data_IF_491604147840
#
_entry.id   IF_491604147840
#
_cell.length_a   1.000
_cell.length_b   1.000
_cell.length_c   1.000
_cell.angle_alpha   90.00
_cell.angle_beta   90.00
_cell.angle_gamma   90.00
#
_symmetry.space_group_name_H-M   'P 1'
#
loop_
_entity.id
_entity.type
_entity.pdbx_description
1 polymer ?
#
# COMPACT_ATOMS: atom_id res chain seq x y z
N UNK A 1 -1.86 8.53 -19.92
CA UNK A 1 -0.64 8.22 -19.88
C UNK A 1 -0.59 6.91 -19.37
N UNK A 2 0.24 5.93 -19.40
CA UNK A 2 0.78 5.05 -18.63
C UNK A 2 1.30 5.44 -17.12
N UNK A 3 1.24 4.48 -15.70
CA UNK A 3 1.62 4.80 -15.02
C UNK A 3 3.24 5.10 -15.05
N UNK A 4 3.58 5.73 -13.51
CA UNK A 4 5.39 5.53 -13.77
C UNK A 4 5.79 4.20 -14.16
N UNK A 5 6.87 3.86 -14.75
CA UNK A 5 7.56 2.55 -14.98
C UNK A 5 8.07 2.59 -13.25
N UNK A 6 8.73 3.30 -12.80
CA UNK A 6 9.43 3.11 -11.12
C UNK A 6 9.15 4.48 -10.81
N UNK A 7 9.70 4.54 -9.53
CA UNK A 7 9.49 5.76 -8.52
C UNK A 7 10.90 5.94 -8.12
N UNK A 8 12.04 5.03 -8.90
CA UNK A 8 13.59 5.35 -8.06
C UNK A 8 13.91 6.50 -7.86
N UNK A 9 13.97 7.44 -8.50
CA UNK A 9 13.68 9.53 -8.41
C UNK A 9 13.40 9.65 -7.04
N UNK A 10 12.11 9.09 -6.35
CA UNK A 10 11.05 9.93 -5.81
C UNK A 10 11.72 9.75 -4.43
N UNK A 11 11.31 10.91 -3.25
CA UNK A 11 11.99 10.62 -1.97
C UNK A 11 10.30 10.62 -1.40
N UNK A 12 9.86 9.28 -0.36
CA UNK A 12 8.78 9.18 0.61
C UNK A 12 8.82 10.01 1.47
N UNK A 13 7.70 10.18 2.08
CA UNK A 13 7.71 11.04 2.94
C UNK A 13 5.94 10.58 4.38
N UNK A 14 6.30 9.34 5.07
CA UNK A 14 5.35 9.52 5.79
C UNK A 14 4.59 10.42 7.43
N UNK A 15 4.17 10.40 7.30
CA UNK A 15 3.30 11.48 8.55
C UNK A 15 2.85 10.66 9.81
N UNK A 16 4.08 10.15 10.50
CA UNK A 16 3.79 9.64 11.41
C UNK A 16 4.00 10.11 13.05
N UNK A 17 3.58 11.15 12.86
CA UNK A 17 3.71 12.30 14.04
C UNK A 17 2.56 11.85 15.14
N UNK A 18 1.30 10.60 14.76
CA UNK A 18 -0.07 11.52 15.31
C UNK A 18 -0.01 10.75 16.74
N UNK A 19 -1.13 11.12 17.64
CA UNK A 19 -1.17 10.61 18.94
C UNK A 19 -1.70 9.36 19.05
N UNK A 20 -2.48 9.00 18.19
CA UNK A 20 -3.20 7.94 17.92
C UNK A 20 -4.16 7.81 19.00
N UNK A 21 -4.76 8.73 19.73
CA UNK A 21 -5.92 8.97 20.29
C UNK A 21 -6.88 7.59 21.15
N UNK A 22 -7.41 7.28 19.66
CA UNK A 22 -8.83 6.90 19.64
C UNK A 22 -8.20 5.48 19.79
N UNK A 23 -7.33 4.58 19.81
CA UNK A 23 -6.51 3.25 19.82
C UNK A 23 -5.76 3.32 20.84
N UNK A 24 -6.36 3.91 22.14
CA UNK A 24 -5.88 3.59 23.42
C UNK A 24 -6.48 2.44 24.02
N UNK A 25 -5.60 1.67 24.67
CA UNK A 25 -4.57 1.63 25.49
C UNK A 25 -3.24 1.48 24.16
N UNK A 26 -3.71 0.83 23.56
CA UNK A 26 -2.44 0.55 22.14
C UNK A 26 -1.44 1.16 22.24
N UNK A 27 -2.11 2.73 22.20
CA UNK A 27 -1.53 3.80 21.52
C UNK A 27 -0.34 4.42 22.58
N UNK A 28 -0.79 4.12 23.73
CA UNK A 28 0.12 4.76 25.17
C UNK A 28 1.32 4.29 25.44
N UNK A 29 2.09 2.92 24.70
CA UNK A 29 3.39 2.61 24.55
C UNK A 29 3.90 2.03 23.25
N UNK A 30 3.13 2.44 22.34
CA UNK A 30 3.48 1.46 20.89
C UNK A 30 2.66 3.04 20.14
N UNK A 31 3.72 3.45 18.89
CA UNK A 31 3.21 4.41 18.01
C UNK A 31 2.81 3.82 17.15
N UNK A 32 1.65 4.57 16.65
CA UNK A 32 0.40 4.22 16.02
C UNK A 32 0.92 3.09 14.26
N UNK A 33 2.09 3.85 13.60
CA UNK A 33 2.95 3.34 13.01
C UNK A 33 3.43 2.07 12.98
N UNK A 34 3.62 1.36 14.09
CA UNK A 34 3.97 0.12 14.64
C UNK A 34 3.00 -0.96 15.10
N UNK A 35 1.84 -0.21 15.51
CA UNK A 35 0.82 -0.97 15.45
C UNK A 35 0.80 -2.18 14.43
N UNK A 36 1.22 -3.91 15.45
CA UNK A 36 1.30 -5.34 14.01
C UNK A 36 0.04 -5.26 13.59
N UNK A 37 0.25 -5.34 12.08
CA UNK A 37 -1.24 -6.01 11.49
C UNK A 37 -1.10 -7.30 11.54
N UNK A 38 0.22 -8.48 12.11
CA UNK A 38 0.28 -9.60 12.32
C UNK A 38 1.76 -9.94 12.83
N UNK A 39 2.20 -10.94 13.85
CA UNK A 39 3.04 -11.04 14.26
C UNK A 39 4.67 -10.40 13.46
N UNK A 40 5.17 -9.46 14.16
CA UNK A 40 6.62 -8.86 13.57
C UNK A 40 6.18 -8.29 12.47
N UNK A 41 5.40 -7.92 12.02
CA UNK A 41 4.98 -7.12 10.86
C UNK A 41 3.69 -5.98 11.20
N UNK A 42 4.46 -4.39 10.93
CA UNK A 42 3.41 -3.44 11.43
C UNK A 42 3.25 -2.17 9.80
N UNK A 43 2.30 -1.41 9.86
CA UNK A 43 1.51 -0.77 9.40
C UNK A 43 2.76 -0.32 8.77
N UNK A 44 3.77 0.09 9.20
CA UNK A 44 5.10 1.15 8.86
C UNK A 44 5.16 0.08 7.99
N UNK A 45 6.09 -1.44 8.31
CA UNK A 45 6.39 -2.26 7.52
C UNK A 45 6.03 -2.81 6.34
N UNK A 46 4.66 -2.73 6.04
CA UNK A 46 3.93 -2.39 4.94
C UNK A 46 3.73 -1.33 3.43
N UNK A 47 3.81 -0.32 4.51
CA UNK A 47 4.17 0.98 3.25
C UNK A 47 5.57 1.08 2.84
N UNK A 48 6.35 0.79 3.90
CA UNK A 48 7.87 1.14 3.18
C UNK A 48 8.15 -0.21 2.26
N UNK A 49 6.97 -1.35 2.76
CA UNK A 49 7.90 -2.65 1.28
C UNK A 49 6.87 -2.34 0.52
N UNK A 50 5.82 -1.43 0.58
CA UNK A 50 5.02 -1.14 -1.00
C UNK A 50 5.82 0.01 -1.94
N UNK A 51 6.59 0.93 -1.15
CA UNK A 51 7.34 2.04 -1.24
C UNK A 51 8.71 1.59 -2.15
N UNK A 52 8.88 0.45 -1.61
CA UNK A 52 10.61 -0.41 -2.05
C UNK A 52 9.63 -1.39 -3.48
N UNK A 53 8.54 -1.53 -3.59
CA UNK A 53 8.28 -2.40 -4.35
C UNK A 53 8.10 -1.35 -5.96
N UNK A 54 7.33 -0.08 -5.54
CA UNK A 54 7.27 0.96 -6.04
C UNK A 54 8.72 1.41 -6.75
N UNK A 55 9.94 1.03 -6.25
CA UNK A 55 11.57 1.27 -6.73
C UNK A 55 12.07 2.84 -5.70
N UNK A 56 10.67 3.36 -4.50
CA UNK A 56 11.28 4.57 -3.94
C UNK A 56 12.58 3.46 -2.81
N UNK A 57 13.83 4.55 -2.73
CA UNK A 57 15.25 4.17 -2.19
C UNK A 57 15.47 5.01 -0.77
N UNK A 58 14.60 5.87 -0.98
CA UNK A 58 14.85 6.80 0.39
C UNK A 58 13.55 7.16 0.83
N UNK A 59 13.07 7.31 1.96
CA UNK A 59 12.00 7.45 2.68
C UNK A 59 12.17 8.29 4.24
N UNK A 60 11.24 9.31 4.31
CA UNK A 60 11.77 10.37 5.68
C UNK A 60 10.40 10.25 6.39
N UNK A 61 10.70 9.75 7.55
CA UNK A 61 9.58 9.53 8.30
C UNK A 61 9.21 10.80 9.15
N UNK A 62 8.37 11.48 9.62
CA UNK A 62 7.51 12.45 9.96
C UNK A 62 7.30 12.24 10.89
N UNK A 63 8.00 11.85 12.20
CA UNK A 63 7.96 11.31 13.58
C UNK A 63 7.38 12.50 14.73
N UNK A 64 6.55 12.03 15.53
CA UNK A 64 6.52 12.75 16.80
C UNK A 64 6.40 12.32 17.70
N UNK A 65 5.50 12.01 18.53
CA UNK A 65 5.14 10.92 20.13
C UNK A 65 5.65 9.76 19.88
N UNK A 66 6.26 9.11 20.87
CA UNK A 66 7.17 8.21 20.59
C UNK A 66 8.10 7.42 19.29
N UNK A 67 8.18 8.88 18.95
CA UNK A 67 9.31 9.06 17.28
C UNK A 67 10.38 7.80 17.43
N UNK A 68 10.88 7.89 19.04
CA UNK A 68 12.13 7.34 19.34
C UNK A 68 12.07 5.24 19.18
N UNK A 69 10.99 5.14 18.86
CA UNK A 69 10.73 3.09 18.90
C UNK A 69 10.84 3.56 17.42
N UNK A 70 10.20 4.36 16.78
CA UNK A 70 9.98 3.94 15.23
C UNK A 70 11.74 4.31 14.46
N UNK A 71 12.56 5.08 15.39
CA UNK A 71 14.23 5.17 14.77
C UNK A 71 14.89 3.70 15.39
N UNK A 72 14.63 3.54 16.27
CA UNK A 72 15.40 1.92 16.83
C UNK A 72 14.75 0.84 16.50
N UNK A 73 13.46 0.71 15.46
CA UNK A 73 13.17 0.05 14.83
C UNK A 73 14.20 -0.51 13.46
N UNK A 74 14.04 0.85 12.19
CA UNK A 74 14.01 1.30 11.52
C UNK A 74 15.65 2.00 11.39
N UNK A 75 16.09 2.29 12.14
CA UNK A 75 17.54 2.86 11.86
C UNK A 75 17.78 3.91 11.04
N UNK A 76 18.81 3.50 9.98
CA UNK A 76 19.46 4.84 9.02
C UNK A 76 19.29 4.17 7.80
N UNK A 77 19.07 2.88 7.63
CA UNK A 77 18.80 2.04 6.88
C UNK A 77 17.96 0.65 7.38
N UNK A 78 17.25 0.23 6.06
CA UNK A 78 15.52 -0.63 6.29
C UNK A 78 15.89 -1.14 5.11
N UNK A 79 16.17 -2.38 5.12
CA UNK A 79 15.72 -3.56 3.78
C UNK A 79 16.40 -3.12 2.52
N UNK A 80 17.23 -2.22 2.38
CA UNK A 80 18.08 -1.18 1.33
C UNK A 80 17.24 -0.08 0.75
N UNK A 81 16.65 0.35 2.24
CA UNK A 81 16.20 2.35 1.72
C UNK A 81 16.56 2.61 2.63
N UNK A 82 16.91 3.83 2.70
CA UNK A 82 17.71 5.07 3.54
C UNK A 82 15.82 5.63 4.05
N UNK A 83 16.63 5.84 5.58
CA UNK A 83 15.66 6.13 6.48
C UNK A 83 16.04 7.72 7.00
N UNK A 84 15.50 8.60 6.71
CA UNK A 84 15.90 9.95 7.87
C UNK A 84 14.85 9.89 8.19
N UNK A 85 14.86 11.41 9.73
CA UNK A 85 14.06 11.46 10.36
C UNK A 85 13.54 12.47 10.47
N UNK A 86 12.12 13.53 10.21
CA UNK A 86 12.02 14.61 10.93
C UNK A 86 10.94 14.54 12.07
N UNK A 87 11.62 15.11 13.26
CA UNK A 87 11.20 15.01 14.57
C UNK A 87 10.09 16.34 14.77
N UNK A 88 9.02 16.12 14.88
CA UNK A 88 7.81 17.44 15.06
C UNK A 88 8.43 17.07 16.86
N UNK A 89 8.97 18.59 17.53
CA UNK A 89 8.94 18.84 18.70
C UNK A 89 7.40 19.45 19.34
N UNK A 90 6.39 19.41 18.28
CA UNK A 90 5.19 19.64 19.30
C UNK A 90 3.82 19.90 17.72
N UNK A 91 2.84 19.24 18.29
CA UNK A 91 2.25 18.62 16.67
C UNK A 91 1.56 20.19 15.64
N UNK A 92 2.43 20.30 14.60
CA UNK A 92 2.27 21.16 13.56
C UNK A 92 1.49 21.07 12.56
N UNK A 93 0.64 20.18 12.46
CA UNK A 93 -0.31 20.12 11.63
C UNK A 93 0.83 19.37 10.20
N UNK A 94 -0.61 18.32 9.68
CA UNK A 94 0.31 17.63 8.05
C UNK A 94 0.73 18.66 6.92
N UNK A 95 0.40 19.79 7.04
CA UNK A 95 1.25 20.74 6.23
C UNK A 95 2.87 21.50 7.15
N UNK A 96 2.66 21.44 8.26
CA UNK A 96 3.43 22.04 8.82
C UNK A 96 4.81 20.68 9.20
N UNK A 97 4.47 20.01 9.66
CA UNK A 97 5.20 18.71 10.06
C UNK A 97 5.95 18.68 8.57
N UNK A 98 4.69 18.68 6.94
CA UNK A 98 5.60 18.09 5.66
C UNK A 98 6.97 19.47 5.71
N UNK A 99 6.36 20.76 5.48
CA UNK A 99 7.21 21.90 5.13
C UNK A 99 8.34 21.41 6.20
N UNK A 100 8.12 21.51 7.46
CA UNK A 100 9.87 21.28 8.46
C UNK A 100 10.62 20.19 7.80
N UNK A 101 10.14 19.18 7.90
CA UNK A 101 10.48 18.17 6.71
C UNK A 101 11.43 18.43 5.58
N UNK A 102 10.90 19.06 4.23
CA UNK A 102 11.12 19.36 3.20
C UNK A 102 12.09 20.74 3.55
N UNK A 103 12.26 21.50 4.83
CA UNK A 103 13.31 23.04 4.83
C UNK A 103 14.27 22.53 5.37
N UNK A 104 14.25 21.11 6.56
CA UNK A 104 15.16 21.24 7.36
C UNK A 104 16.01 20.11 6.39
N UNK A 105 15.70 19.43 5.43
CA UNK A 105 16.34 18.30 4.91
C UNK A 105 16.74 18.52 3.79
N UNK A 106 16.57 19.60 3.53
CA UNK A 106 16.47 20.62 1.83
C UNK A 106 15.79 19.71 0.65
N UNK A 107 14.89 19.05 1.11
CA UNK A 107 14.06 18.50 0.08
C UNK A 107 13.65 18.47 -1.10
N UNK A 108 13.97 18.16 -2.74
CA UNK A 108 13.03 18.69 -3.93
C UNK A 108 13.09 17.37 -5.07
N UNK A 109 12.74 17.70 -5.68
CA UNK A 109 12.10 16.60 -6.72
C UNK A 109 10.71 16.36 -6.20
N UNK A 110 10.42 15.08 -7.42
CA UNK A 110 9.20 13.97 -7.08
C UNK A 110 9.43 13.53 -5.67
N UNK A 111 7.79 13.48 -5.33
CA UNK A 111 7.75 12.75 -3.72
C UNK A 111 6.53 12.05 -3.71
N UNK A 112 6.31 10.71 -2.51
CA UNK A 112 5.35 10.64 -2.80
C UNK A 112 4.88 10.71 -0.89
N UNK A 113 3.90 11.18 -0.50
CA UNK A 113 3.50 11.48 0.52
C UNK A 113 2.30 10.58 1.14
N UNK A 114 2.72 9.68 2.51
CA UNK A 114 1.74 8.79 2.77
C UNK A 114 1.30 9.14 4.47
N UNK A 115 0.10 9.16 4.70
CA UNK A 115 -0.49 9.27 6.14
C UNK A 115 -0.14 7.86 6.56
N UNK A 116 0.65 8.23 7.93
CA UNK A 116 0.82 6.88 8.24
C UNK A 116 0.67 5.69 9.17
N UNK A 117 -0.86 6.01 8.69
CA UNK A 117 -2.35 5.15 9.39
C UNK A 117 -3.00 4.54 7.63
N UNK A 118 -2.30 4.70 6.85
CA UNK A 118 -3.29 3.99 5.80
C UNK A 118 -2.51 3.10 5.42
N UNK A 119 -3.21 1.56 5.19
CA UNK A 119 -2.99 0.09 4.43
C UNK A 119 -3.26 0.16 3.35
N UNK A 120 -3.00 -0.29 2.31
CA UNK A 120 -3.36 -0.53 0.61
C UNK A 120 -2.45 -1.54 -0.04
N UNK A 121 -3.53 -1.46 -1.37
CA UNK A 121 -2.73 -2.35 -2.03
C UNK A 121 -2.72 -2.05 -3.43
N UNK A 122 -3.07 -0.14 -3.92
CA UNK A 122 -2.93 0.73 -4.36
C UNK A 122 -1.66 0.76 -4.82
N UNK A 123 -1.34 0.59 -6.77
CA UNK A 123 -0.26 0.57 -6.90
C UNK A 123 0.25 2.07 -7.11
N UNK A 124 1.05 3.10 -6.11
CA UNK A 124 1.78 3.60 -5.78
C UNK A 124 2.40 4.74 -7.23
N UNK A 125 2.82 3.61 -7.85
CA UNK A 125 3.14 4.17 -9.39
C UNK A 125 2.00 5.30 -10.07
N UNK A 126 0.50 4.36 -9.75
CA UNK A 126 0.19 5.62 -10.47
C UNK A 126 -0.63 6.53 -9.53
N UNK A 127 -0.31 6.96 -8.65
CA UNK A 127 -0.71 8.05 -7.79
C UNK A 127 0.73 9.28 -8.03
N UNK A 128 0.73 9.51 -9.31
CA UNK A 128 1.78 10.66 -9.37
C UNK A 128 0.84 11.79 -10.34
N UNK A 129 1.71 12.88 -10.02
CA UNK A 129 0.35 14.07 -10.63
C UNK A 129 0.57 13.98 -12.36
N UNK A 130 -0.56 14.11 -13.07
CA UNK A 130 -0.79 14.56 -14.74
C UNK A 130 -0.61 15.78 -15.08
N UNK A 131 -0.52 16.22 -16.11
CA UNK A 131 -0.53 17.77 -16.67
C UNK A 131 0.02 17.97 -15.91
N UNK A 132 -0.48 19.49 -15.58
CA UNK A 132 -0.18 20.44 -14.87
C UNK A 132 -0.26 20.59 -13.73
N UNK A 133 -1.31 19.39 -13.54
CA UNK A 133 -0.98 18.95 -11.34
C UNK A 133 0.12 19.46 -10.72
N UNK A 134 0.56 20.03 -9.67
CA UNK A 134 1.54 19.75 -8.52
C UNK A 134 1.02 18.76 -7.49
N UNK A 135 0.08 18.53 -7.29
CA UNK A 135 0.15 17.35 -6.30
C UNK A 135 -1.04 16.40 -7.02
N UNK A 136 -1.10 15.00 -6.72
CA UNK A 136 -2.58 14.44 -7.17
C UNK A 136 -2.79 13.48 -5.90
N UNK A 137 -3.88 13.24 -5.60
CA UNK A 137 -4.73 12.74 -4.38
C UNK A 137 -5.42 11.43 -4.65
N UNK A 138 -4.75 9.91 -3.98
CA UNK A 138 -5.60 9.27 -4.13
C UNK A 138 -6.78 9.06 -3.56
N UNK A 139 -7.86 9.12 -4.14
CA UNK A 139 -9.25 9.19 -4.34
C UNK A 139 -10.14 7.89 -3.92
N UNK A 140 -10.45 6.86 -3.27
CA UNK A 140 -11.39 5.95 -3.03
C UNK A 140 -12.53 6.27 -2.54
N UNK A 141 -14.04 5.48 -3.24
CA UNK A 141 -14.90 5.39 -3.15
C UNK A 141 -15.07 5.37 -1.81
N UNK A 142 -16.26 5.99 -1.08
CA UNK A 142 -16.83 6.37 0.10
C UNK A 142 -17.74 4.87 0.61
N UNK A 143 -17.32 4.30 1.72
CA UNK A 143 -18.39 3.29 1.91
C UNK A 143 -18.97 4.20 3.38
N UNK A 144 -20.40 4.02 3.18
CA UNK A 144 -21.07 4.55 4.02
C UNK A 144 -20.62 3.58 5.88
N UNK A 145 -20.20 4.07 6.82
CA UNK A 145 -20.20 3.82 8.21
C UNK A 145 -21.20 2.87 8.37
N UNK A 146 -22.91 3.36 8.14
CA UNK A 146 -23.99 3.75 8.71
C UNK A 146 -24.81 2.60 7.03
N UNK A 147 -25.58 1.86 7.69
CA UNK A 147 -27.29 1.72 6.94
C UNK A 147 -27.50 2.88 6.29
N UNK A 148 -27.98 2.71 4.87
CA UNK A 148 -28.94 3.96 4.59
C UNK A 148 -30.01 3.49 3.97
N UNK A 149 -31.25 4.49 4.40
CA UNK A 149 -32.43 4.32 4.09
C UNK A 149 -32.88 4.84 3.31
N UNK A 150 -33.75 4.33 2.28
CA UNK A 150 -34.51 5.13 1.29
C UNK A 150 -36.05 5.09 1.60
N UNK A 151 -36.73 6.21 1.64
CA UNK A 151 -37.84 6.74 2.49
C UNK A 151 -38.52 7.36 1.64
N UNK A 152 -39.96 6.69 1.76
CA UNK A 152 -41.16 7.19 0.87
C UNK A 152 -42.28 7.96 1.80
N UNK A 153 -41.97 8.91 1.95
CA UNK A 153 -42.42 10.16 3.52
C UNK A 153 -42.31 9.13 4.20
N UNK A 154 -42.83 8.53 5.62
CA UNK A 154 -42.67 8.17 7.22
C UNK A 154 -42.15 6.62 6.69
N UNK A 155 -42.25 5.61 4.80
CA UNK A 155 -42.32 4.20 5.03
C UNK A 155 -40.78 4.33 4.58
N UNK A 156 -40.05 2.97 4.95
CA UNK A 156 -38.79 2.60 4.27
C UNK A 156 -39.24 1.38 2.99
N UNK A 157 -38.64 2.24 1.95
CA UNK A 157 -38.67 1.21 0.53
C UNK A 157 -37.58 0.60 -0.04
N UNK A 158 -36.20 1.25 1.10
CA UNK A 158 -35.28 0.42 0.55
C UNK A 158 -34.23 0.26 2.00
N UNK A 159 -32.99 -0.41 1.97
CA UNK A 159 -32.32 -0.75 2.89
C UNK A 159 -31.34 -1.12 2.61
N UNK A 160 -30.21 -0.32 2.37
CA UNK A 160 -28.52 -0.67 2.30
C UNK A 160 -27.87 -0.85 3.56
N UNK A 161 -27.25 -1.76 4.13
CA UNK A 161 -25.82 -1.55 4.74
C UNK A 161 -24.85 -1.05 4.26
N UNK A 162 -23.64 0.02 4.67
CA UNK A 162 -22.82 -0.19 4.10
C UNK A 162 -22.34 0.23 3.09
N UNK A 163 -23.70 0.65 1.95
CA UNK A 163 -23.18 0.91 0.84
C UNK A 163 -21.91 1.95 -0.03
N UNK A 164 -21.33 1.24 -1.30
CA UNK A 164 -20.51 2.03 -1.61
C UNK A 164 -21.52 3.74 -2.27
N UNK A 165 -21.21 4.58 -1.81
CA UNK A 165 -21.81 6.10 -2.25
C UNK A 165 -20.90 6.78 -3.11
N UNK A 166 -21.68 7.47 -3.86
CA UNK A 166 -21.60 8.10 -5.11
C UNK A 166 -20.19 9.26 -5.13
N UNK A 167 -19.14 9.05 -3.86
CA UNK A 167 -18.60 10.02 -3.23
C UNK A 167 -17.48 9.74 -3.33
N UNK A 168 -16.56 10.27 -3.24
CA UNK A 168 -14.98 10.09 -3.07
C UNK A 168 -14.16 10.48 -1.55
N UNK A 169 -13.62 9.74 -1.15
CA UNK A 169 -12.67 10.73 0.19
C UNK A 169 -11.64 10.54 0.14
N UNK A 170 -10.66 11.48 0.79
CA UNK A 170 -9.20 11.42 0.70
C UNK A 170 -8.81 10.38 1.27
N UNK A 171 -7.63 9.21 0.21
CA UNK A 171 -7.39 8.17 0.42
C UNK A 171 -6.08 7.91 0.83
N UNK A 172 -5.14 9.61 1.76
CA UNK A 172 -4.29 9.28 1.98
C UNK A 172 -3.21 9.08 1.72
N UNK A 173 -2.97 9.42 0.55
CA UNK A 173 -1.64 9.23 -0.22
C UNK A 173 -1.61 10.06 -0.94
N UNK A 174 -0.81 10.66 -1.52
CA UNK A 174 -0.43 11.50 -2.10
C UNK A 174 0.96 11.57 -3.10
N UNK A 175 0.76 11.98 -4.78
CA UNK A 175 2.08 12.40 -5.52
C UNK A 175 2.05 13.92 -5.75
N UNK A 176 3.81 14.11 -5.00
CA UNK A 176 3.98 15.46 -5.60
C UNK A 176 4.96 15.49 -6.65
N UNK A 177 4.69 16.51 -7.57
CA UNK A 177 5.66 16.65 -8.93
C UNK A 177 6.75 17.23 -8.57
N UNK A 178 7.19 18.15 -7.51
CA UNK A 178 8.33 19.11 -6.99
C UNK A 178 8.19 19.18 -5.91
N UNK A 179 8.75 19.08 -4.66
CA UNK A 179 8.95 19.71 -3.00
C UNK A 179 8.99 21.19 -2.63
N UNK A 180 9.70 21.48 -3.97
CA UNK A 180 9.89 22.59 -3.78
C UNK A 180 9.45 24.12 -4.36
N UNK A 181 8.27 23.80 -5.51
CA UNK A 181 7.38 23.91 -5.73
C UNK A 181 5.89 24.01 -5.04
N UNK A 182 6.22 23.12 -4.49
CA UNK A 182 4.73 22.51 -3.26
C UNK A 182 5.51 23.65 -1.78
N UNK A 183 6.52 23.29 -1.21
CA UNK A 183 6.47 24.80 -0.40
C UNK A 183 6.66 25.81 -0.60
N UNK A 184 6.95 26.16 -2.08
CA UNK A 184 6.90 27.89 -2.37
C UNK A 184 5.34 28.16 -2.71
N UNK A 185 4.40 27.29 -2.73
CA UNK A 185 3.00 27.74 -3.11
C UNK A 185 2.57 27.63 -1.18
N UNK A 186 2.67 26.82 -0.83
CA UNK A 186 2.43 26.70 0.76
C UNK A 186 3.11 27.79 1.89
N UNK A 187 4.07 28.38 1.34
CA UNK A 187 5.23 29.47 2.42
C UNK A 187 4.75 29.97 3.07
N UNK A 188 3.15 30.80 2.98
CA UNK A 188 2.68 31.37 3.50
C UNK A 188 1.55 31.05 4.96
N UNK A 189 1.47 29.52 4.81
CA UNK A 189 0.75 28.64 5.51
C UNK A 189 1.92 28.32 6.66
N UNK A 190 1.43 28.93 7.84
CA UNK A 190 2.13 29.10 9.00
C UNK A 190 1.81 27.90 10.09
N UNK A 191 2.43 26.73 10.34
CA UNK A 191 2.09 25.88 11.75
C UNK A 191 1.53 26.34 12.63
N UNK A 192 0.37 25.89 13.31
CA UNK A 192 -0.13 24.67 13.07
C UNK A 192 -0.68 24.70 11.53
N UNK A 193 -0.75 23.88 10.77
CA UNK A 193 -1.52 23.77 9.07
C UNK A 193 -1.40 22.51 8.69
N UNK A 194 -2.28 22.36 7.76
CA UNK A 194 -3.16 21.17 7.62
C UNK A 194 -2.68 20.81 6.45
N UNK A 195 -2.60 19.64 5.56
CA UNK A 195 -2.52 19.52 4.14
C UNK A 195 -4.34 19.59 3.57
N UNK A 196 -5.14 19.13 4.65
CA UNK A 196 -6.62 18.82 4.62
C UNK A 196 -7.46 19.95 4.05
N UNK A 197 -7.02 20.84 5.38
CA UNK A 197 -7.73 21.91 5.39
C UNK A 197 -7.17 23.45 4.78
N UNK A 198 -5.89 23.52 5.35
CA UNK A 198 -5.34 24.58 4.28
C UNK A 198 -5.09 24.23 2.77
N UNK A 199 -4.25 23.72 2.72
CA UNK A 199 -3.05 23.29 1.16
C UNK A 199 -4.27 23.27 0.32
N UNK A 200 -4.43 21.46 -0.08
CA UNK A 200 -5.44 20.70 -0.36
C UNK A 200 -6.71 21.80 -1.64
N UNK A 201 -7.50 22.52 -0.23
CA UNK A 201 -8.08 23.85 -1.21
C UNK A 201 -8.07 24.68 -2.24
N UNK A 202 -6.70 25.05 -1.36
CA UNK A 202 -6.29 26.21 -2.19
C UNK A 202 -5.44 25.36 -3.71
N UNK A 203 -5.06 24.68 -3.98
CA UNK A 203 -4.35 23.57 -5.25
C UNK A 203 -5.32 23.37 -5.46
N UNK A 204 -6.87 23.15 -5.51
CA UNK A 204 -7.75 22.70 -6.21
C UNK A 204 -8.56 23.85 -6.52
N UNK A 205 -8.44 25.13 -5.87
CA UNK A 205 -9.08 26.25 -6.70
C UNK A 205 -7.96 27.20 -7.60
N UNK A 206 -7.02 26.30 -7.60
CA UNK A 206 -6.16 27.02 -9.13
C UNK A 206 -5.69 25.65 -9.59
N UNK A 207 -6.51 24.10 -9.80
CA UNK A 207 -6.64 23.56 -10.50
C UNK A 207 -5.31 22.66 -10.68
N UNK A 208 -4.61 23.13 -9.91
CA UNK A 208 -2.93 22.52 -9.51
C UNK A 208 -3.19 21.21 -8.46
N UNK A 209 -4.21 20.81 -7.91
CA UNK A 209 -4.73 19.11 -7.56
C UNK A 209 -5.48 18.56 -8.83
N UNK A 210 -4.85 17.07 -8.89
CA UNK A 210 -5.29 16.15 -9.86
C UNK A 210 -5.58 15.35 -8.45
N UNK A 211 -6.39 14.14 -8.96
CA UNK A 211 -6.73 12.74 -8.74
C UNK A 211 -6.46 11.50 -9.11
N UNK A 212 -6.33 10.56 -8.85
CA UNK A 212 -6.00 9.08 -8.97
C UNK A 212 -7.32 8.47 -8.29
N UNK A 213 -8.45 8.06 -9.15
CA UNK A 213 -9.56 7.45 -8.63
C UNK A 213 -9.10 6.09 -8.11
N UNK A 214 -9.41 5.02 -7.22
CA UNK A 214 -9.38 3.47 -7.20
C UNK A 214 -10.80 3.74 -7.38
N UNK A 215 -11.23 2.46 -8.75
CA UNK A 215 -12.31 2.03 -8.87
C UNK A 215 -12.51 0.76 -8.58
N UNK A 216 -11.69 -0.24 -8.48
CA UNK A 216 -11.43 -1.78 -8.35
C UNK A 216 -11.99 -1.77 -6.51
N UNK A 217 -13.71 -2.27 -6.43
CA UNK A 217 -13.61 -2.57 -4.98
C UNK A 217 -13.06 -3.74 -4.61
N UNK A 218 -12.09 -4.80 -5.18
CA UNK A 218 -11.05 -5.45 -4.70
C UNK A 218 -9.64 -5.14 -4.30
N UNK A 219 -9.42 -3.67 -4.32
CA UNK A 219 -8.09 -3.45 -3.73
C UNK A 219 -8.19 -2.79 -2.30
N UNK A 220 -7.43 -3.39 -1.39
CA UNK A 220 -7.61 -2.90 0.06
C UNK A 220 -7.51 -1.22 0.09
N UNK A 221 -7.71 -1.20 0.96
CA UNK A 221 -7.82 0.41 1.44
C UNK A 221 -8.18 0.59 2.54
N UNK A 222 -7.83 0.58 3.85
CA UNK A 222 -8.06 1.08 5.35
C UNK A 222 -7.23 2.03 5.66
N UNK A 223 -8.01 3.04 6.29
CA UNK A 223 -7.31 4.00 7.60
C UNK A 223 -7.50 3.39 8.64
N UNK A 224 -6.56 3.04 9.87
CA UNK A 224 -6.39 2.75 11.36
C UNK A 224 -6.94 3.49 11.89
N UNK A 225 -8.57 3.98 12.13
CA UNK A 225 -8.68 5.06 12.88
C UNK A 225 -9.41 4.24 14.45
N UNK A 226 -9.38 3.41 14.76
CA UNK A 226 -10.24 2.52 15.64
C UNK A 226 -9.80 1.01 16.08
N UNK A 227 -9.70 0.39 16.81
CA UNK A 227 -9.41 -0.40 17.56
C UNK A 227 -9.72 -2.30 16.29
N UNK A 228 -11.48 -1.56 16.21
CA UNK A 228 -12.20 -2.15 15.21
C UNK A 228 -11.18 -2.42 13.44
N UNK A 229 -10.43 -1.26 12.93
CA UNK A 229 -10.06 -0.77 12.04
C UNK A 229 -8.92 -1.63 11.87
N UNK A 230 -8.12 -1.97 13.02
CA UNK A 230 -7.33 -2.91 13.06
C UNK A 230 -7.43 -4.35 13.13
N UNK A 231 -8.54 -4.39 14.17
CA UNK A 231 -9.11 -5.77 13.93
C UNK A 231 -9.10 -6.72 12.59
N UNK A 232 -10.08 -5.60 12.03
CA UNK A 232 -10.19 -6.40 10.07
C UNK A 232 -9.37 -6.59 9.57
N UNK A 233 -8.03 -5.35 9.61
CA UNK A 233 -6.65 -5.63 8.94
C UNK A 233 -6.04 -6.58 9.62
N UNK A 234 -6.35 -7.20 10.64
CA UNK A 234 -5.61 -8.52 11.44
C UNK A 234 -6.28 -9.55 11.00
N UNK A 235 -7.34 -9.64 10.78
CA UNK A 235 -7.69 -10.96 9.90
C UNK A 235 -7.57 -11.03 9.11
N UNK A 236 -7.46 -9.73 7.69
CA UNK A 236 -7.10 -10.10 6.65
C UNK A 236 -5.60 -10.67 7.02
N UNK A 237 -5.05 -10.12 7.86
CA UNK A 237 -3.42 -10.58 7.69
C UNK A 237 -3.20 -12.10 8.07
N UNK A 238 -3.82 -12.36 8.76
CA UNK A 238 -4.12 -13.96 9.20
C UNK A 238 -3.80 -14.77 8.13
N UNK A 239 -4.71 -14.71 7.18
CA UNK A 239 -3.81 -15.83 6.11
C UNK A 239 -3.03 -14.86 4.66
N UNK A 240 -2.60 -13.82 5.02
CA UNK A 240 -2.13 -12.91 3.72
C UNK A 240 -0.87 -12.89 4.08
N UNK A 241 0.13 -12.93 3.18
CA UNK A 241 1.31 -12.71 2.90
C UNK A 241 1.82 -11.82 1.75
N UNK A 242 2.60 -10.32 2.27
CA UNK A 242 2.99 -9.68 1.39
C UNK A 242 4.41 -9.98 1.03
N UNK A 243 4.73 -9.61 -0.24
CA UNK A 243 5.90 -10.07 -0.94
C UNK A 243 6.04 -9.13 -2.32
N UNK A 244 7.48 -8.98 -2.40
CA UNK A 244 7.70 -7.87 -3.40
C UNK A 244 7.13 -7.67 -4.75
N UNK A 245 6.20 -8.69 -5.36
CA UNK A 245 5.57 -9.05 -6.66
C UNK A 245 3.82 -8.67 -5.86
N UNK A 246 3.49 -8.54 -4.61
CA UNK A 246 2.49 -8.55 -4.67
C UNK A 246 2.02 -8.77 -3.49
N UNK A 247 1.39 -10.09 -3.41
CA UNK A 247 0.47 -10.80 -2.09
C UNK A 247 0.15 -12.19 -2.33
N UNK A 248 0.17 -13.43 -1.71
CA UNK A 248 -0.48 -14.52 -1.58
C UNK A 248 -1.30 -14.46 -0.30
N UNK A 249 -2.46 -15.10 -0.59
CA UNK A 249 -3.34 -15.74 0.32
C UNK A 249 -3.46 -16.73 0.73
N UNK A 250 -3.50 -17.33 1.87
CA UNK A 250 -3.76 -19.01 2.18
C UNK A 250 -5.02 -19.32 2.04
N UNK A 251 -5.83 -19.96 0.83
CA UNK A 251 -7.33 -19.92 1.01
C UNK A 251 -7.88 -21.43 1.60
N UNK A 252 -7.31 -22.18 1.59
CA UNK A 252 -7.68 -23.37 2.08
C UNK A 252 -5.81 -24.02 2.31
N UNK A 253 -6.04 -24.97 3.80
CA UNK A 253 -4.98 -25.81 3.92
C UNK A 253 -5.66 -27.18 4.88
N UNK A 254 -5.30 -28.26 4.28
CA UNK A 254 -5.78 -29.57 4.74
C UNK A 254 -4.59 -30.57 4.56
N UNK A 255 -5.01 -31.46 5.14
CA UNK A 255 -3.69 -32.55 5.30
C UNK A 255 -3.75 -33.10 3.47
N UNK A 256 -4.27 -33.16 2.62
CA UNK A 256 -4.15 -33.16 1.09
C UNK A 256 -4.27 -31.99 0.48
N UNK A 257 -4.02 -31.38 0.19
CA UNK A 257 -3.61 -30.16 -0.48
C UNK A 257 -3.78 -28.85 0.66
N UNK A 258 -2.95 -28.04 -0.22
CA UNK A 258 -2.46 -26.36 0.01
C UNK A 258 -3.03 -25.68 -0.88
N UNK A 259 -3.78 -24.98 -0.76
CA UNK A 259 -4.33 -23.91 -2.07
C UNK A 259 -3.99 -22.36 -1.34
N UNK A 260 -3.35 -21.02 -2.23
CA UNK A 260 -2.80 -20.65 -2.28
C UNK A 260 -3.10 -19.57 -2.95
N UNK A 261 -3.76 -18.14 -2.86
CA UNK A 261 -4.01 -17.46 -4.20
C UNK A 261 -2.84 -15.99 -4.27
N UNK A 262 -2.41 -16.19 -5.01
CA UNK A 262 -1.48 -14.93 -6.02
C UNK A 262 -1.77 -13.98 -6.20
N UNK A 263 -1.36 -12.77 -6.01
CA UNK A 263 -1.84 -11.20 -6.33
C UNK A 263 -1.03 -10.86 -6.82
N UNK A 264 -0.82 -10.71 -8.78
CA UNK A 264 0.26 -10.33 -9.01
C UNK A 264 0.34 -8.49 -9.71
N UNK A 265 1.15 -7.80 -8.89
CA UNK A 265 1.30 -6.16 -9.55
C UNK A 265 1.96 -6.87 -11.06
N UNK A 266 1.41 -5.25 -11.87
CA UNK A 266 2.24 -5.93 -13.28
C UNK A 266 3.21 -5.51 -12.88
N UNK A 267 4.10 -6.34 -14.02
CA UNK A 267 5.83 -6.06 -14.07
C UNK A 267 6.42 -7.16 -13.39
N UNK A 268 5.63 -7.14 -12.20
CA UNK A 268 6.72 -8.08 -11.21
C UNK A 268 6.68 -9.68 -11.78
N UNK A 269 7.73 -10.20 -10.88
CA UNK A 269 8.68 -11.33 -11.37
C UNK A 269 8.21 -12.18 -9.62
N UNK A 270 7.61 -13.55 -9.81
CA UNK A 270 8.24 -14.46 -8.53
C UNK A 270 9.23 -14.82 -8.98
N UNK A 271 10.35 -14.91 -7.93
CA UNK A 271 11.87 -15.26 -8.45
C UNK A 271 11.72 -16.58 -8.05
N UNK A 272 12.67 -17.52 -9.43
CA UNK A 272 13.10 -18.53 -9.37
C UNK A 272 12.90 -19.39 -8.08
N UNK A 273 12.06 -20.44 -8.28
CA UNK A 273 12.59 -21.24 -7.24
C UNK A 273 12.26 -22.88 -7.30
N UNK A 274 12.29 -23.82 -6.30
CA UNK A 274 11.96 -25.27 -6.73
C UNK A 274 11.48 -25.50 -6.05
N UNK A 275 10.45 -26.33 -6.06
CA UNK A 275 9.75 -26.99 -4.92
C UNK A 275 10.11 -28.71 -4.85
N UNK A 276 10.99 -29.07 -4.10
CA UNK A 276 11.80 -30.18 -3.87
C UNK A 276 10.63 -31.24 -3.81
N UNK A 277 9.92 -31.44 -3.30
CA UNK A 277 8.66 -32.83 -3.14
C UNK A 277 7.58 -32.80 -3.31
N UNK A 278 6.94 -31.59 -4.59
CA UNK A 278 5.67 -31.73 -4.77
C UNK A 278 5.74 -31.52 -6.00
N UNK A 279 3.97 -31.47 -6.82
CA UNK A 279 4.07 -31.25 -8.03
C UNK A 279 2.50 -30.00 -7.86
N UNK A 280 3.04 -28.89 -8.20
CA UNK A 280 2.22 -27.61 -7.98
C UNK A 280 1.26 -27.47 -9.39
N UNK A 281 0.68 -26.83 -9.76
CA UNK A 281 -0.85 -26.38 -10.50
C UNK A 281 -0.63 -25.18 -10.22
N UNK A 282 -1.04 -24.17 -11.32
CA UNK A 282 -0.98 -22.83 -11.88
C UNK A 282 -2.59 -22.64 -12.35
N UNK A 283 -3.05 -21.88 -11.91
CA UNK A 283 -4.32 -21.84 -12.75
C UNK A 283 -4.75 -20.04 -12.84
N UNK A 284 -4.47 -18.96 -14.06
CA UNK A 284 -4.89 -17.89 -14.05
C UNK A 284 -6.15 -17.11 -13.36
N UNK A 285 -6.95 -16.78 -12.43
CA UNK A 285 -7.98 -16.79 -12.18
C UNK A 285 -8.23 -15.02 -13.12
N UNK A 286 -7.46 -13.88 -13.32
CA UNK A 286 -7.74 -12.34 -13.67
C UNK A 286 -6.06 -12.56 -14.47
N UNK A 287 -6.50 -11.55 -14.95
CA UNK A 287 -4.55 -10.98 -16.09
C UNK A 287 -4.22 -12.24 -17.01
N UNK A 288 -3.05 -11.95 -16.92
CA UNK A 288 -2.14 -12.25 -17.85
C UNK A 288 -0.63 -12.59 -17.21
N UNK A 289 0.11 -14.06 -17.00
CA UNK A 289 1.20 -14.22 -16.70
C UNK A 289 2.14 -15.09 -17.59
N UNK A 290 3.30 -15.08 -17.20
CA UNK A 290 4.46 -16.17 -17.90
C UNK A 290 5.46 -17.17 -17.11
N UNK A 291 5.06 -18.24 -17.20
CA UNK A 291 5.95 -19.16 -16.47
C UNK A 291 6.85 -19.73 -17.36
N UNK A 292 8.03 -19.84 -16.80
CA UNK A 292 9.57 -19.98 -17.18
C UNK A 292 9.38 -21.41 -16.23
N UNK A 293 9.43 -22.55 -17.13
CA UNK A 293 10.07 -23.81 -16.36
C UNK A 293 11.49 -24.39 -16.87
N UNK A 294 12.51 -24.59 -16.14
CA UNK A 294 13.47 -25.10 -16.75
C UNK A 294 13.47 -26.49 -17.65
N UNK A 295 14.37 -26.14 -18.76
CA UNK A 295 14.31 -27.13 -20.09
C UNK A 295 12.91 -27.09 -20.70
N UNK A 296 12.15 -25.90 -20.80
CA UNK A 296 10.98 -25.92 -21.44
C UNK A 296 11.16 -24.34 -22.00
N UNK A 297 10.35 -24.39 -23.25
CA UNK A 297 9.97 -23.27 -23.75
C UNK A 297 9.03 -21.83 -22.81
N UNK A 298 8.93 -21.28 -22.41
CA UNK A 298 8.29 -20.09 -21.50
C UNK A 298 6.94 -20.13 -22.26
N UNK A 299 5.83 -20.07 -21.33
CA UNK A 299 4.67 -20.60 -21.62
C UNK A 299 3.73 -18.98 -20.78
N UNK A 300 3.16 -18.09 -21.77
CA UNK A 300 2.10 -17.33 -21.52
C UNK A 300 0.75 -17.54 -21.33
N UNK A 301 0.16 -17.93 -20.20
CA UNK A 301 -1.06 -17.79 -19.91
C UNK A 301 -1.96 -16.69 -19.30
N UNK A 302 -2.85 -17.14 -20.48
CA UNK A 302 -4.15 -15.84 -19.65
C UNK A 302 -5.45 -16.34 -18.87
N UNK A 303 -6.22 -15.63 -18.97
CA UNK A 303 -7.87 -16.19 -17.80
C UNK A 303 -8.08 -17.44 -18.46
N UNK A 304 -8.20 -18.53 -17.43
CA UNK A 304 -8.27 -19.88 -17.34
C UNK A 304 -7.29 -21.02 -18.07
N UNK A 305 -6.46 -20.26 -18.20
CA UNK A 305 -4.53 -20.63 -18.71
C UNK A 305 -4.75 -21.31 -17.27
N UNK A 306 -3.58 -23.14 -17.57
CA UNK A 306 -3.41 -23.82 -16.58
C UNK A 306 -2.04 -24.56 -16.54
N UNK A 307 -1.13 -24.15 -15.91
CA UNK A 307 0.19 -24.89 -16.23
C UNK A 307 0.53 -26.01 -14.78
N UNK A 308 0.66 -27.01 -15.04
CA UNK A 308 1.59 -27.81 -13.59
C UNK A 308 2.76 -27.95 -14.17
N UNK A 309 3.24 -27.70 -12.97
CA UNK A 309 5.17 -27.85 -12.30
C UNK A 309 5.61 -29.17 -12.07
N UNK A 310 6.01 -29.93 -12.80
CA UNK A 310 6.83 -30.92 -11.77
C UNK A 310 7.28 -30.85 -11.06
N UNK A 311 7.67 -31.70 -10.11
CA UNK A 311 8.35 -31.73 -8.74
C UNK A 311 9.96 -31.61 -9.46
N UNK A 312 10.63 -30.66 -8.38
CA UNK A 312 12.18 -30.27 -8.88
C UNK A 312 12.43 -29.62 -9.89
N UNK A 313 11.87 -28.77 -10.88
CA UNK A 313 11.65 -28.28 -11.83
C UNK A 313 11.31 -26.31 -11.28
N UNK A 314 13.06 -26.43 -11.84
CA UNK A 314 13.28 -24.81 -11.37
C UNK A 314 12.37 -24.29 -12.09
N UNK A 315 11.22 -23.26 -11.33
CA UNK A 315 10.45 -22.25 -12.49
C UNK A 315 10.32 -20.74 -11.63
N UNK A 316 10.03 -19.85 -12.56
CA UNK A 316 9.38 -18.83 -12.52
C UNK A 316 8.26 -18.07 -13.01
N UNK A 317 7.37 -17.07 -12.52
CA UNK A 317 6.44 -16.51 -13.13
C UNK A 317 6.63 -14.99 -12.89
N UNK A 318 6.54 -14.64 -14.33
CA UNK A 318 6.35 -12.96 -14.37
C UNK A 318 5.04 -12.41 -14.84
N UNK A 319 4.40 -11.57 -14.10
CA UNK A 319 3.04 -11.01 -15.14
C UNK A 319 2.92 -9.78 -15.88
N UNK A 320 2.68 -10.58 -16.50
CA UNK A 320 2.59 -9.39 -18.18
C UNK A 320 1.43 -8.39 -17.49
N UNK A 321 0.68 -8.32 -17.27
CA UNK A 321 -0.57 -7.49 -16.30
C UNK A 321 -0.49 -8.01 -14.70
N UNK A 322 -1.67 -7.10 -14.24
CA UNK A 322 -2.16 -7.31 -12.95
C UNK A 322 -2.57 -8.52 -12.90
N UNK A 323 -2.46 -9.34 -12.02
CA UNK A 323 -3.06 -11.41 -12.10
C UNK A 323 -3.11 -11.84 -11.04
N UNK A 324 -3.89 -12.50 -11.22
CA UNK A 324 -4.70 -13.54 -9.80
C UNK A 324 -4.75 -14.82 -10.24
N UNK A 325 -3.40 -15.48 -9.27
CA UNK A 325 -3.17 -16.85 -9.93
C UNK A 325 -3.50 -17.71 -8.76
N UNK A 326 -4.05 -18.88 -8.73
CA UNK A 326 -4.74 -19.81 -7.71
C UNK A 326 -3.32 -20.70 -8.01
N UNK A 327 -2.72 -21.54 -7.20
CA UNK A 327 -1.99 -21.93 -6.95
C UNK A 327 -2.35 -23.29 -5.72
N UNK A 328 -2.01 -24.56 -6.32
CA UNK A 328 -2.78 -25.79 -5.74
C UNK A 328 -1.72 -26.82 -5.72
N UNK A 329 -0.97 -27.03 -4.31
CA UNK A 329 -0.34 -28.46 -4.50
C UNK A 329 -0.88 -29.41 -3.64
N UNK A 330 0.48 -30.46 -2.79
CA UNK A 330 0.24 -31.43 -2.14
C UNK A 330 0.39 -31.11 -0.66
N UNK A 331 -0.08 -30.88 0.52
CA UNK A 331 0.58 -30.64 1.37
C UNK A 331 1.98 -31.28 2.27
N UNK A 332 2.81 -30.57 3.37
CA UNK A 332 4.07 -31.04 3.54
C UNK A 332 4.79 -29.83 4.20
N UNK A 333 6.11 -29.85 4.57
CA UNK A 333 6.97 -28.62 5.18
C UNK A 333 7.25 -27.87 3.59
N UNK A 334 7.34 -26.61 4.09
CA UNK A 334 7.55 -25.42 3.16
C UNK A 334 8.77 -25.84 2.85
N UNK A 335 9.07 -26.67 0.98
CA UNK A 335 10.29 -27.28 0.51
C UNK A 335 10.74 -26.42 -0.42
N UNK A 336 9.75 -25.09 -1.03
CA UNK A 336 10.19 -24.36 -1.53
C UNK A 336 11.43 -22.95 -1.16
N UNK A 337 13.36 -23.29 -2.18
CA UNK A 337 14.23 -23.17 -2.05
C UNK A 337 14.50 -22.09 -3.33
N UNK A 338 15.28 -21.19 -2.91
CA UNK A 338 15.47 -20.40 -3.73
C UNK A 338 16.18 -20.58 -4.88
N UNK A 339 15.71 -20.89 -5.88
CA UNK A 339 16.92 -21.02 -6.84
C UNK A 339 18.52 -20.40 -7.27
N UNK A 340 19.23 -21.05 -6.74
CA UNK A 340 21.05 -20.94 -6.32
C UNK A 340 21.45 -20.05 -8.08
#
# INVERSE_FOLDING_TARGET
>A
MPPASDLSGYVALILAGGYGKRLRPYTDSVPKPLLELREGYTILDKQLNDLRAAGVRRAVLLTGYLGELVERRYGREWNGMEIEYSREPRPLGTWGALRSAIESLSLRGPAIVTNGDVVTDVDLRTVVPRGDHLVAILAVPMRSPYGILELSGSEVVGFREKPVLPHYINGGVYGVRDLGELLEYGRDLEPPASLEDDLFPRLARAGLLGARVESDPEVLWRSVDSVKDLEELRSIYAERVDRPWGYEVTVARTDEYLHRRMYLREGSRVPAHVHRSRVETLHVERGRIRVEVDGGDPVDLGVGGRVTIPRGSRHSIAALRSSVVDEVAAPGAEDEVPAE
#
